data_IF_545547801389
#
_entry.id   IF_545547801389
#
_cell.length_a   1.000
_cell.length_b   1.000
_cell.length_c   1.000
_cell.angle_alpha   90.00
_cell.angle_beta   90.00
_cell.angle_gamma   90.00
#
_symmetry.space_group_name_H-M   'P 1'
#
loop_
_entity.id
_entity.type
_entity.pdbx_description
1 polymer ?
#
# COMPACT_ATOMS: atom_id res chain seq x y z
N UNK A 1 -8.06 14.17 11.97
CA UNK A 1 -9.32 15.40 11.08
C UNK A 1 -9.55 14.96 10.14
N UNK A 2 -11.26 15.24 9.98
CA UNK A 2 -11.49 15.46 8.80
C UNK A 2 -11.59 16.69 7.86
N UNK A 3 -11.85 16.53 6.71
CA UNK A 3 -11.74 17.60 5.80
C UNK A 3 -13.14 18.50 5.71
N UNK A 4 -12.81 19.88 5.16
CA UNK A 4 -13.80 20.39 5.48
C UNK A 4 -15.44 20.60 5.19
N UNK A 5 -15.78 19.70 4.78
CA UNK A 5 -17.38 18.86 3.92
C UNK A 5 -17.97 17.94 4.53
N UNK A 6 -19.42 18.12 4.49
CA UNK A 6 -20.31 17.29 5.06
C UNK A 6 -20.63 15.69 4.85
N UNK A 7 -19.90 15.88 3.57
CA UNK A 7 -19.92 14.20 3.29
C UNK A 7 -18.79 13.72 2.31
N UNK A 8 -18.29 12.66 2.82
CA UNK A 8 -17.39 11.68 1.90
C UNK A 8 -17.77 10.63 1.22
N UNK A 9 -17.13 10.26 0.17
CA UNK A 9 -17.28 9.00 -0.52
C UNK A 9 -16.09 8.75 -1.18
N UNK A 10 -15.61 7.75 -0.18
CA UNK A 10 -14.48 7.42 -0.31
C UNK A 10 -14.43 5.99 -1.48
N UNK A 11 -13.76 6.07 -2.54
CA UNK A 11 -13.37 5.03 -3.33
C UNK A 11 -12.05 4.87 -3.63
N UNK A 12 -11.70 3.33 -3.66
CA UNK A 12 -10.52 3.21 -3.25
C UNK A 12 -10.36 1.23 -3.80
N UNK A 13 -9.51 0.78 -4.78
CA UNK A 13 -9.05 -0.44 -4.45
C UNK A 13 -8.15 -1.09 -3.56
N UNK A 14 -8.42 -2.47 -3.25
CA UNK A 14 -7.84 -2.93 -2.59
C UNK A 14 -7.60 -4.33 -2.58
N UNK A 15 -6.69 -5.50 -2.08
CA UNK A 15 -6.21 -6.72 -2.67
C UNK A 15 -5.33 -7.13 -4.22
N UNK A 16 -4.41 -5.75 -4.15
CA UNK A 16 -3.30 -5.63 -5.09
C UNK A 16 -2.16 -6.10 -3.81
N UNK A 17 -1.30 -6.93 -4.23
CA UNK A 17 -0.06 -6.86 -3.66
C UNK A 17 0.94 -5.35 -3.08
N UNK A 18 0.90 -4.69 -2.06
CA UNK A 18 1.43 -3.47 -1.79
C UNK A 18 2.22 -3.19 -1.12
N UNK A 19 3.27 -2.86 -1.32
CA UNK A 19 4.71 -2.31 -0.77
C UNK A 19 4.16 -1.66 0.70
N UNK A 20 4.68 -2.38 1.73
CA UNK A 20 4.75 -1.54 3.11
C UNK A 20 6.05 -1.49 3.18
N UNK A 21 7.29 -1.69 3.52
CA UNK A 21 8.52 -1.73 3.64
C UNK A 21 9.37 -2.19 3.04
N UNK A 22 10.69 -2.03 3.45
CA UNK A 22 12.20 -2.47 3.07
C UNK A 22 12.90 -3.15 3.77
N UNK A 23 13.74 -3.78 3.50
CA UNK A 23 14.87 -4.64 4.67
C UNK A 23 16.32 -4.50 4.06
N UNK A 24 16.96 -3.68 4.45
CA UNK A 24 18.22 -3.24 3.82
C UNK A 24 19.44 -3.69 4.54
N UNK A 25 20.57 -4.11 3.52
CA UNK A 25 22.02 -4.88 4.39
C UNK A 25 22.63 -3.75 4.20
N UNK A 26 23.58 -3.67 5.30
CA UNK A 26 24.95 -2.58 5.53
C UNK A 26 25.92 -3.46 4.05
N UNK A 27 26.55 -2.72 3.41
CA UNK A 27 27.54 -3.60 2.87
C UNK A 27 29.03 -2.28 3.18
N UNK A 28 30.12 -3.14 3.39
CA UNK A 28 31.22 -2.99 3.70
C UNK A 28 31.83 -1.82 2.68
N UNK A 29 32.10 -0.37 2.96
CA UNK A 29 32.58 0.37 1.79
C UNK A 29 34.09 -0.07 1.61
N UNK A 30 34.54 -0.39 0.70
CA UNK A 30 35.42 -0.34 -0.39
C UNK A 30 35.90 0.58 -1.10
N UNK A 31 36.51 1.86 -1.17
CA UNK A 31 36.64 3.00 -1.85
C UNK A 31 37.21 2.38 -3.48
N UNK A 32 36.07 1.69 -4.38
CA UNK A 32 36.84 1.05 -5.37
C UNK A 32 37.58 2.64 -6.45
N UNK A 33 39.16 1.85 -7.31
CA UNK A 33 39.34 2.70 -7.81
C UNK A 33 38.74 3.62 -9.39
N UNK A 34 37.84 4.28 -8.82
CA UNK A 34 37.70 5.22 -9.56
C UNK A 34 36.91 6.41 -9.20
N UNK A 35 37.48 7.10 -8.06
CA UNK A 35 36.49 7.54 -6.91
C UNK A 35 35.05 8.30 -7.21
N UNK A 36 34.34 6.69 -7.51
CA UNK A 36 33.32 6.10 -7.41
C UNK A 36 32.52 5.83 -5.71
N UNK A 37 31.85 6.45 -5.02
CA UNK A 37 31.29 6.05 -3.69
C UNK A 37 29.93 5.27 -3.99
N UNK A 38 30.26 4.05 -3.50
CA UNK A 38 29.15 3.11 -4.19
C UNK A 38 28.55 2.99 -2.51
N UNK A 39 27.00 2.74 -2.87
CA UNK A 39 25.50 3.06 -1.72
C UNK A 39 26.38 2.13 -0.89
N UNK A 40 26.27 2.59 -0.04
CA UNK A 40 26.58 1.75 1.67
C UNK A 40 25.16 0.93 1.98
N UNK A 41 23.85 1.09 1.62
CA UNK A 41 22.61 0.36 2.07
C UNK A 41 22.20 -0.06 0.77
N UNK A 42 21.98 -1.31 0.64
CA UNK A 42 21.21 -1.82 -0.44
C UNK A 42 20.03 -3.12 0.09
N UNK A 43 19.25 -3.08 -0.59
CA UNK A 43 18.42 -4.03 -0.33
C UNK A 43 19.10 -5.42 -0.27
N UNK A 44 18.08 -5.86 1.19
CA UNK A 44 18.31 -7.56 1.25
C UNK A 44 17.92 -8.54 0.62
N UNK A 45 18.25 -9.43 -0.38
CA UNK A 45 17.65 -9.87 -1.27
C UNK A 45 17.39 -11.18 -0.17
N UNK A 46 18.53 -11.42 0.84
CA UNK A 46 18.81 -13.04 1.72
C UNK A 46 17.68 -12.77 2.27
N UNK A 47 17.01 -11.66 3.01
CA UNK A 47 16.42 -11.60 4.21
C UNK A 47 15.25 -12.31 3.71
N UNK A 48 14.68 -13.20 4.81
CA UNK A 48 13.63 -13.99 5.04
C UNK A 48 12.36 -13.46 6.18
N UNK A 49 11.00 -13.70 5.90
CA UNK A 49 9.85 -14.06 7.35
C UNK A 49 10.18 -14.63 7.68
N UNK A 50 10.65 -15.08 8.95
CA UNK A 50 10.78 -16.48 10.23
C UNK A 50 9.44 -16.54 10.35
N UNK A 51 8.68 -15.98 10.86
CA UNK A 51 7.25 -16.62 10.45
C UNK A 51 6.46 -15.17 10.75
N UNK A 52 5.35 -15.46 10.16
CA UNK A 52 4.53 -14.21 9.72
C UNK A 52 3.03 -14.84 10.13
N UNK A 53 1.89 -13.90 10.87
CA UNK A 53 0.39 -14.27 10.10
C UNK A 53 0.06 -13.95 8.51
N UNK A 54 -0.32 -14.76 8.08
CA UNK A 54 -0.74 -15.05 6.78
C UNK A 54 -0.62 -13.30 5.99
N UNK A 55 -0.60 -13.41 4.64
CA UNK A 55 -1.06 -11.99 4.07
C UNK A 55 0.52 -10.91 4.38
N UNK A 56 1.38 -11.28 4.31
CA UNK A 56 2.67 -10.91 3.91
C UNK A 56 3.67 -11.70 3.19
N UNK A 57 4.15 -11.34 2.09
CA UNK A 57 5.70 -11.51 1.57
C UNK A 57 6.56 -10.79 1.36
N UNK A 58 7.97 -11.24 1.19
CA UNK A 58 9.00 -10.71 1.23
C UNK A 58 9.52 -10.82 -0.15
N UNK A 59 10.02 -9.94 -0.85
CA UNK A 59 10.69 -10.40 -2.01
C UNK A 59 11.83 -9.64 -2.49
N UNK A 60 13.19 -9.90 -2.63
CA UNK A 60 14.12 -9.09 -3.17
C UNK A 60 14.48 -8.21 -1.98
N UNK A 61 13.97 -8.45 -0.48
CA UNK A 61 14.03 -7.32 0.16
C UNK A 61 12.79 -6.38 0.31
N UNK A 62 11.89 -6.41 -0.38
CA UNK A 62 10.88 -5.57 -0.41
C UNK A 62 9.20 -6.19 0.33
N UNK A 63 9.10 -5.90 1.13
CA UNK A 63 7.64 -6.58 2.28
C UNK A 63 6.22 -5.71 1.46
N UNK A 64 5.57 -6.50 1.28
CA UNK A 64 4.22 -6.61 0.83
C UNK A 64 3.07 -7.10 1.42
N UNK A 65 2.16 -6.43 1.53
CA UNK A 65 0.57 -6.72 1.69
C UNK A 65 0.48 -7.66 0.85
N UNK A 66 -0.45 -8.50 1.23
CA UNK A 66 -1.05 -9.60 -0.32
C UNK A 66 -2.63 -9.54 0.66
N UNK A 67 -3.51 -10.23 -0.06
CA UNK A 67 -4.87 -10.56 0.44
C UNK A 67 -5.18 -11.71 0.91
N UNK A 68 -3.95 -12.40 1.42
CA UNK A 68 -3.44 -13.87 1.75
C UNK A 68 -3.47 -13.77 3.33
N UNK A 69 -4.59 -14.27 4.07
CA UNK A 69 -4.77 -14.76 5.85
C UNK A 69 -6.07 -13.53 6.04
N UNK A 70 -5.81 -12.93 7.13
CA UNK A 70 -7.62 -12.30 7.48
C UNK A 70 -7.39 -10.82 7.55
N UNK A 71 -6.41 -10.48 6.98
CA UNK A 71 -6.42 -8.75 6.27
C UNK A 71 -7.50 -8.31 5.05
N UNK A 72 -6.78 -7.04 4.83
CA UNK A 72 -6.72 -6.66 3.05
C UNK A 72 -5.65 -5.82 2.68
N UNK A 73 -5.26 -6.13 1.59
CA UNK A 73 -4.24 -5.34 1.41
C UNK A 73 -4.34 -3.94 0.87
N UNK A 74 -3.71 -3.42 -0.16
CA UNK A 74 -3.85 -2.10 -0.83
C UNK A 74 -4.33 -2.09 -2.27
N UNK A 75 -3.58 -0.87 -3.11
CA UNK A 75 -4.51 -0.61 -4.79
C UNK A 75 -3.16 -1.14 -5.38
N UNK A 76 -2.20 -1.35 -4.85
CA UNK A 76 -1.23 -2.14 -5.06
C UNK A 76 0.48 -0.76 -4.95
N UNK A 77 0.23 0.26 -4.46
CA UNK A 77 0.34 1.73 -3.91
C UNK A 77 0.37 2.25 -2.92
N UNK A 78 -0.84 1.79 -2.61
CA UNK A 78 -1.06 2.69 -1.11
C UNK A 78 -1.66 1.73 -0.53
N UNK A 79 -1.25 1.71 0.88
CA UNK A 79 -1.71 0.73 1.66
C UNK A 79 -3.24 0.59 2.30
N UNK A 80 -3.91 -0.60 2.38
CA UNK A 80 -5.49 -0.07 2.93
C UNK A 80 -5.87 0.46 4.36
N UNK A 81 -4.65 0.21 5.05
CA UNK A 81 -4.54 1.08 6.65
C UNK A 81 -4.89 2.62 6.38
N UNK A 82 -3.99 2.84 5.46
CA UNK A 82 -3.56 4.31 4.71
C UNK A 82 -5.62 5.05 3.67
N UNK A 83 -5.47 4.40 3.15
CA UNK A 83 -6.99 4.55 2.58
C UNK A 83 -7.98 4.39 3.42
N UNK A 84 -8.15 3.13 4.17
CA UNK A 84 -8.86 3.15 5.11
C UNK A 84 -9.11 4.01 6.28
N UNK A 85 -8.09 4.82 6.53
CA UNK A 85 -8.22 5.93 7.75
C UNK A 85 -9.39 7.05 7.82
N UNK A 86 -9.98 6.97 6.14
CA UNK A 86 -10.82 8.11 6.11
C UNK A 86 -12.54 7.47 7.12
N UNK A 87 -12.25 6.37 7.23
CA UNK A 87 -13.41 6.13 8.28
C UNK A 87 -13.01 6.63 9.34
N UNK A 88 -12.03 7.24 9.87
CA UNK A 88 -11.69 7.46 11.19
C UNK A 88 -12.65 9.22 11.35
N UNK A 89 -13.05 9.98 10.11
CA UNK A 89 -13.56 10.98 10.08
C UNK A 89 -15.18 11.31 10.00
N UNK A 90 -15.60 10.08 10.89
CA UNK A 90 -16.95 9.89 10.72
C UNK A 90 -17.24 10.23 12.60
N UNK A 91 -16.17 10.06 13.07
CA UNK A 91 -15.74 10.68 14.57
C UNK A 91 -15.64 12.24 15.03
N UNK A 92 -15.56 12.91 13.69
CA UNK A 92 -15.64 14.46 13.38
C UNK A 92 -16.89 15.27 12.89
N UNK A 93 -18.23 14.25 12.63
CA UNK A 93 -19.18 14.25 11.75
C UNK A 93 -19.09 14.28 11.09
N UNK A 94 -18.33 14.18 10.07
CA UNK A 94 -18.37 14.11 8.91
C UNK A 94 -19.28 12.33 8.49
N UNK A 95 -19.92 12.74 6.77
CA UNK A 95 -20.89 11.69 6.62
C UNK A 95 -19.95 11.13 5.45
N UNK A 96 -19.34 9.75 6.29
CA UNK A 96 -18.43 8.94 5.37
C UNK A 96 -19.02 7.69 4.97
N UNK A 97 -18.94 7.61 3.59
CA UNK A 97 -19.40 6.27 2.94
C UNK A 97 -18.07 5.61 2.27
N UNK A 98 -17.62 4.38 2.29
CA UNK A 98 -16.48 4.02 2.03
C UNK A 98 -16.68 2.51 0.65
N UNK A 99 -16.36 2.69 -0.73
CA UNK A 99 -16.33 1.45 -1.64
C UNK A 99 -15.33 1.21 -1.78
N UNK A 100 -14.74 -0.19 -1.58
CA UNK A 100 -13.84 -0.85 -1.61
C UNK A 100 -13.81 -1.68 -3.22
N UNK A 101 -13.28 -1.44 -4.05
CA UNK A 101 -12.96 -1.81 -5.38
C UNK A 101 -11.87 -3.21 -5.36
N UNK A 102 -12.67 -4.51 -5.34
CA UNK A 102 -11.72 -5.52 -5.63
C UNK A 102 -10.44 -5.65 -6.73
N UNK A 103 -9.00 -5.96 -6.29
CA UNK A 103 -8.33 -5.63 -7.73
C UNK A 103 -8.16 -4.15 -8.11
N UNK A 104 -8.69 -3.37 -8.02
CA UNK A 104 -8.48 -2.06 -8.58
C UNK A 104 -7.12 -1.56 -8.13
N UNK A 105 -5.97 -1.59 -9.14
CA UNK A 105 -4.85 -1.05 -9.58
C UNK A 105 -4.68 0.41 -9.22
N UNK A 106 -3.83 1.05 -8.43
CA UNK A 106 -3.86 2.66 -8.33
C UNK A 106 -3.69 3.78 -9.56
N UNK A 107 -3.25 3.07 -10.75
CA UNK A 107 -3.16 3.66 -11.88
C UNK A 107 -4.64 3.02 -12.89
N UNK A 108 -4.77 2.04 -12.78
CA UNK A 108 -5.96 1.69 -13.82
C UNK A 108 -7.12 1.70 -13.17
N UNK A 109 -7.07 2.13 -11.89
CA UNK A 109 -8.68 2.48 -11.30
C UNK A 109 -9.52 3.16 -12.04
N UNK A 110 -8.82 4.04 -13.07
CA UNK A 110 -10.02 5.86 -13.50
C UNK A 110 -10.09 4.62 -14.79
N UNK A 111 -9.68 3.46 -15.41
CA UNK A 111 -10.44 2.52 -16.60
C UNK A 111 -11.25 1.46 -16.17
N UNK A 112 -11.79 1.49 -14.93
CA UNK A 112 -12.44 0.65 -14.11
C UNK A 112 -13.61 0.68 -14.26
N UNK A 113 -14.14 0.02 -15.04
CA UNK A 113 -15.80 0.29 -14.97
C UNK A 113 -16.43 0.32 -13.73
N UNK A 114 -16.07 -0.51 -13.00
CA UNK A 114 -16.90 -0.32 -12.05
C UNK A 114 -16.62 0.72 -10.37
N UNK A 115 -15.45 1.55 -11.16
CA UNK A 115 -15.04 2.98 -10.54
C UNK A 115 -15.98 3.61 -11.50
N UNK A 116 -16.27 3.72 -12.66
CA UNK A 116 -17.21 4.73 -12.79
C UNK A 116 -18.84 4.49 -13.16
N UNK A 117 -19.23 3.43 -12.44
CA UNK A 117 -20.56 2.94 -12.47
C UNK A 117 -20.70 3.23 -10.42
N UNK A 118 -19.78 3.16 -9.65
CA UNK A 118 -19.97 3.34 -8.08
C UNK A 118 -19.88 5.25 -8.19
N UNK A 119 -19.10 5.51 -8.93
CA UNK A 119 -19.27 7.25 -9.38
C UNK A 119 -20.71 7.72 -10.00
N UNK A 120 -21.42 7.10 -10.95
CA UNK A 120 -22.62 7.22 -11.23
C UNK A 120 -23.45 6.82 -10.12
N UNK A 121 -23.84 6.34 -9.03
CA UNK A 121 -24.59 5.81 -8.17
C UNK A 121 -24.80 6.61 -7.24
N UNK A 122 -23.66 7.93 -7.30
CA UNK A 122 -23.44 8.51 -5.88
C UNK A 122 -23.31 10.26 -6.29
#
# INVERSE_FOLDING_TARGET
DAPPVSRVIAIFGINEPTEIGAVYRRRCLLVEDDHKVEKMHTLDPSARLVSGKGGLTLKGGVLLETEKGAGKSGDGTVPFASMNHCRSWANDGCKVKVVELQGADHREILADSNFHQTVLKH
#
